data_IF_191475847063
#
_entry.id   IF_191475847063
#
_cell.length_a   1.000
_cell.length_b   1.000
_cell.length_c   1.000
_cell.angle_alpha   90.00
_cell.angle_beta   90.00
_cell.angle_gamma   90.00
#
_symmetry.space_group_name_H-M   'P 1'
#
loop_
_entity.id
_entity.type
_entity.pdbx_description
1 polymer ?
#
# COMPACT_ATOMS: atom_id res chain seq x y z
N UNK A 1 -1.98 16.02 -49.68
CA UNK A 1 -0.88 15.44 -48.53
C UNK A 1 -1.40 14.67 -47.82
N UNK A 2 -1.02 13.47 -47.70
CA UNK A 2 -1.83 12.20 -46.78
C UNK A 2 -1.45 13.01 -45.16
N UNK A 3 -1.98 13.17 -44.66
CA UNK A 3 -2.30 13.64 -42.97
C UNK A 3 -1.43 11.55 -42.30
N UNK A 4 -0.24 12.35 -41.65
CA UNK A 4 0.29 11.20 -41.29
C UNK A 4 -0.50 10.91 -39.63
N UNK A 5 -0.96 9.65 -40.17
CA UNK A 5 -2.55 9.55 -38.51
C UNK A 5 -1.36 8.85 -37.66
N UNK A 6 -1.64 9.89 -36.82
CA UNK A 6 -0.81 8.98 -35.39
C UNK A 6 -1.87 7.91 -34.60
N UNK A 7 -1.05 6.99 -34.26
CA UNK A 7 -2.60 6.18 -32.93
C UNK A 7 -1.43 6.11 -32.20
N UNK A 8 -2.30 6.11 -30.57
CA UNK A 8 -1.81 5.63 -29.37
C UNK A 8 -2.83 4.63 -28.97
N UNK A 9 -2.45 3.77 -28.07
CA UNK A 9 -3.22 2.65 -27.58
C UNK A 9 -3.68 3.32 -26.09
N UNK A 10 -4.74 3.15 -25.26
CA UNK A 10 -4.84 3.45 -24.29
C UNK A 10 -5.98 2.40 -23.65
N UNK A 11 -6.68 2.68 -22.36
CA UNK A 11 -7.91 1.70 -21.75
C UNK A 11 -8.99 2.26 -21.87
N UNK A 12 -10.28 2.04 -22.14
CA UNK A 12 -11.28 2.52 -21.14
C UNK A 12 -11.67 2.07 -19.63
N UNK A 13 -12.20 2.86 -19.27
CA UNK A 13 -12.30 2.13 -17.47
C UNK A 13 -13.11 1.48 -17.24
N UNK A 14 -13.58 0.53 -18.18
CA UNK A 14 -13.70 -0.77 -17.89
C UNK A 14 -12.79 -2.07 -18.47
N UNK A 15 -11.20 -1.35 -18.66
CA UNK A 15 -9.80 -2.18 -19.17
C UNK A 15 -10.18 -2.72 -20.62
N UNK A 16 -11.28 -2.52 -21.35
CA UNK A 16 -11.29 -2.74 -22.96
C UNK A 16 -10.29 -1.56 -23.53
N UNK A 17 -9.65 -1.92 -24.41
CA UNK A 17 -8.65 -1.31 -25.12
C UNK A 17 -9.48 0.15 -26.46
N UNK A 18 -8.78 1.18 -26.04
CA UNK A 18 -9.47 2.24 -26.68
C UNK A 18 -7.82 2.77 -28.10
N UNK A 19 -8.38 3.32 -28.95
CA UNK A 19 -7.29 3.42 -29.60
C UNK A 19 -7.85 5.61 -29.75
N UNK A 20 -6.43 6.29 -29.53
CA UNK A 20 -6.21 7.52 -30.15
C UNK A 20 -5.80 7.81 -30.91
N UNK A 21 -6.81 8.98 -31.76
CA UNK A 21 -6.21 9.12 -33.53
C UNK A 21 -5.74 10.76 -33.08
N UNK A 22 -4.62 11.22 -33.72
CA UNK A 22 -4.86 12.35 -33.84
C UNK A 22 -4.25 13.15 -32.39
N UNK A 23 -3.79 12.89 -31.30
CA UNK A 23 -3.90 13.48 -29.86
C UNK A 23 -5.31 13.74 -29.94
N UNK A 24 -6.62 13.69 -30.48
CA UNK A 24 -7.61 14.40 -29.96
C UNK A 24 -9.06 13.67 -30.36
N UNK A 25 -8.83 12.34 -31.10
CA UNK A 25 -10.00 11.58 -30.74
C UNK A 25 -9.88 10.08 -30.29
N UNK A 26 -10.80 9.94 -29.58
CA UNK A 26 -10.87 8.20 -28.79
C UNK A 26 -12.31 7.76 -29.39
N UNK A 27 -11.33 6.19 -30.02
CA UNK A 27 -12.44 5.60 -30.38
C UNK A 27 -12.27 3.86 -29.64
N UNK A 28 -13.52 3.68 -29.17
CA UNK A 28 -13.74 2.39 -28.30
C UNK A 28 -14.12 1.02 -29.28
N UNK A 29 -13.27 0.02 -29.10
CA UNK A 29 -13.77 -1.03 -29.43
C UNK A 29 -15.39 -1.42 -29.68
N UNK A 30 -15.47 -1.52 -31.06
CA UNK A 30 -17.09 -2.05 -31.34
C UNK A 30 -17.31 -3.53 -31.49
N UNK A 31 -16.64 -4.04 -32.61
CA UNK A 31 -16.76 -5.31 -33.06
C UNK A 31 -15.87 -6.05 -33.85
N UNK A 32 -15.02 -7.23 -33.90
CA UNK A 32 -14.62 -7.49 -34.94
C UNK A 32 -15.23 -8.36 -36.36
N UNK A 33 -14.27 -8.50 -37.02
CA UNK A 33 -15.21 -9.00 -38.63
C UNK A 33 -14.16 -9.78 -38.70
N UNK A 34 -14.90 -10.53 -39.93
CA UNK A 34 -14.98 -11.92 -40.33
C UNK A 34 -13.73 -12.50 -40.87
N UNK A 35 -12.73 -11.22 -41.25
CA UNK A 35 -11.49 -11.55 -41.37
C UNK A 35 -10.37 -11.06 -39.84
N UNK A 36 -11.13 -11.11 -39.03
CA UNK A 36 -10.43 -11.03 -37.76
C UNK A 36 -9.87 -9.25 -37.36
N UNK A 37 -10.30 -8.49 -38.62
CA UNK A 37 -10.27 -6.71 -38.23
C UNK A 37 -10.85 -6.53 -37.40
N UNK A 38 -10.95 -5.32 -36.63
CA UNK A 38 -11.07 -4.32 -35.51
C UNK A 38 -11.92 -3.20 -36.10
N UNK A 39 -13.24 -3.47 -35.78
CA UNK A 39 -13.84 -1.79 -35.86
C UNK A 39 -13.81 -1.05 -34.32
N UNK A 40 -13.55 0.04 -34.13
CA UNK A 40 -13.51 0.74 -33.32
C UNK A 40 -14.40 2.15 -33.63
N UNK A 41 -15.31 2.75 -33.25
CA UNK A 41 -15.88 3.64 -33.36
C UNK A 41 -15.68 4.99 -32.32
N UNK A 42 -15.84 6.25 -32.77
CA UNK A 42 -15.55 7.50 -31.73
C UNK A 42 -16.53 7.30 -30.56
N UNK A 43 -15.95 7.57 -29.37
CA UNK A 43 -16.02 7.30 -28.01
C UNK A 43 -17.79 8.74 -27.62
N UNK A 44 -17.86 9.77 -28.84
CA UNK A 44 -18.77 10.34 -28.85
C UNK A 44 -20.13 9.44 -29.99
N UNK A 45 -19.79 8.27 -30.53
CA UNK A 45 -20.80 8.11 -30.97
C UNK A 45 -22.38 7.38 -30.65
N UNK A 46 -22.64 7.11 -29.11
CA UNK A 46 -23.44 6.87 -28.34
C UNK A 46 -24.07 8.08 -27.33
N UNK A 47 -22.99 9.45 -27.43
CA UNK A 47 -23.95 10.39 -27.14
C UNK A 47 -24.32 11.70 -27.57
N UNK A 48 -24.73 12.63 -27.17
CA UNK A 48 -25.44 13.42 -27.79
C UNK A 48 -25.42 13.96 -29.24
N UNK A 49 -23.92 14.08 -29.16
CA UNK A 49 -23.01 14.47 -30.69
C UNK A 49 -23.55 13.38 -32.04
N UNK A 50 -23.73 12.08 -31.64
CA UNK A 50 -23.46 10.82 -32.41
C UNK A 50 -23.10 10.56 -33.82
N UNK A 51 -21.58 10.82 -33.07
CA UNK A 51 -20.63 10.76 -34.00
C UNK A 51 -20.21 9.59 -35.13
N UNK A 52 -20.08 9.85 -35.93
CA UNK A 52 -20.24 8.61 -37.10
C UNK A 52 -18.81 8.31 -37.48
N UNK A 53 -17.77 8.80 -36.72
CA UNK A 53 -16.69 8.37 -37.33
C UNK A 53 -15.97 7.38 -36.50
N UNK A 54 -15.26 6.21 -37.24
CA UNK A 54 -14.93 4.97 -36.90
C UNK A 54 -13.57 4.84 -37.68
N UNK A 55 -12.46 3.71 -36.61
CA UNK A 55 -11.37 2.87 -37.80
C UNK A 55 -11.38 1.74 -37.34
N UNK A 56 -10.68 1.14 -38.95
CA UNK A 56 -10.68 0.35 -38.78
C UNK A 56 -9.25 -0.64 -38.98
N UNK A 57 -8.94 -1.73 -37.74
CA UNK A 57 -7.45 -2.01 -37.93
C UNK A 57 -7.42 -3.19 -38.27
N UNK A 58 -6.04 -4.04 -38.52
CA UNK A 58 -5.71 -5.21 -38.43
C UNK A 58 -5.39 -5.54 -36.89
N UNK A 59 -4.70 -7.40 -37.06
CA UNK A 59 -3.94 -7.46 -35.96
C UNK A 59 -3.05 -6.75 -35.52
N UNK A 60 -2.12 -6.49 -36.59
CA UNK A 60 -1.00 -6.10 -36.12
C UNK A 60 -0.98 -4.04 -36.00
N UNK A 61 -2.33 -3.92 -35.74
CA UNK A 61 -2.80 -2.43 -35.39
C UNK A 61 -2.82 -1.14 -36.53
N UNK A 62 -2.61 -2.15 -37.75
CA UNK A 62 -2.58 -1.34 -38.87
C UNK A 62 -3.85 -0.50 -39.73
N UNK A 63 -4.11 0.45 -40.14
CA UNK A 63 -5.06 0.98 -40.77
C UNK A 63 -6.00 0.54 -42.03
N UNK A 64 -6.43 -0.35 -41.57
CA UNK A 64 -7.08 -1.06 -42.97
C UNK A 64 -8.32 0.13 -43.53
N UNK A 65 -8.95 1.14 -42.78
CA UNK A 65 -9.67 2.04 -43.33
C UNK A 65 -9.74 3.06 -41.89
N UNK A 66 -10.01 4.39 -42.05
CA UNK A 66 -10.12 5.67 -41.83
C UNK A 66 -11.59 6.46 -42.01
N UNK A 67 -12.04 6.94 -41.35
CA UNK A 67 -13.69 7.59 -41.65
C UNK A 67 -13.57 8.34 -40.75
N UNK A 68 -13.31 9.65 -40.84
CA UNK A 68 -13.09 10.90 -40.02
C UNK A 68 -14.43 12.15 -40.08
N UNK A 69 -15.44 11.41 -39.55
CA UNK A 69 -16.73 12.10 -39.96
C UNK A 69 -17.06 12.59 -38.35
N UNK A 70 -16.38 13.54 -37.99
CA UNK A 70 -16.37 13.84 -36.76
C UNK A 70 -17.21 14.89 -36.79
N UNK A 71 -18.70 15.40 -35.88
CA UNK A 71 -18.91 16.01 -35.64
C UNK A 71 -19.21 17.18 -34.39
N UNK A 72 -17.76 16.86 -33.58
CA UNK A 72 -17.75 17.69 -32.24
C UNK A 72 -16.29 18.41 -32.48
N UNK A 73 -15.67 19.09 -31.74
CA UNK A 73 -13.90 18.90 -31.20
C UNK A 73 -13.69 18.21 -30.93
N UNK A 74 -12.12 18.01 -30.96
CA UNK A 74 -11.14 17.03 -30.33
C UNK A 74 -10.89 17.61 -28.99
N UNK A 75 -10.06 16.41 -28.16
CA UNK A 75 -10.36 16.80 -26.75
C UNK A 75 -8.80 16.54 -26.14
N UNK A 76 -8.23 17.48 -26.33
CA UNK A 76 -6.48 16.88 -26.32
C UNK A 76 -6.19 16.50 -24.63
N UNK A 77 -7.01 17.14 -23.75
CA UNK A 77 -6.75 17.17 -22.04
C UNK A 77 -7.61 15.87 -21.92
N UNK A 78 -8.23 15.74 -22.43
CA UNK A 78 -9.22 13.93 -22.29
C UNK A 78 -8.55 13.05 -22.49
N UNK A 79 -8.00 13.22 -23.50
CA UNK A 79 -6.78 12.28 -24.69
C UNK A 79 -5.33 11.88 -23.74
N UNK A 80 -4.73 12.73 -23.29
CA UNK A 80 -3.68 13.07 -22.38
C UNK A 80 -3.97 12.09 -21.27
N UNK A 81 -4.82 12.69 -20.57
CA UNK A 81 -5.45 11.97 -19.45
C UNK A 81 -5.75 10.72 -19.55
N UNK A 82 -6.43 9.95 -20.68
CA UNK A 82 -6.70 8.40 -20.33
C UNK A 82 -5.39 8.00 -20.46
N UNK A 83 -4.23 8.26 -21.70
CA UNK A 83 -3.19 7.87 -22.12
C UNK A 83 -2.19 7.71 -21.08
N UNK A 84 -2.21 8.72 -19.91
CA UNK A 84 -1.26 8.61 -18.51
C UNK A 84 -2.16 7.98 -17.84
N UNK A 85 -3.68 7.75 -17.40
CA UNK A 85 -3.89 6.24 -16.90
C UNK A 85 -3.43 4.95 -17.00
N UNK A 86 -3.62 5.19 -18.83
CA UNK A 86 -3.35 3.63 -19.18
C UNK A 86 -1.88 3.90 -19.10
N UNK A 87 -0.33 4.44 -18.77
CA UNK A 87 0.79 4.42 -18.89
C UNK A 87 0.99 3.53 -17.40
N UNK A 88 0.31 4.52 -15.96
CA UNK A 88 0.18 4.43 -14.70
C UNK A 88 -0.27 2.72 -14.51
N UNK A 89 -1.31 2.36 -15.00
CA UNK A 89 -2.03 1.01 -14.93
C UNK A 89 -0.32 0.32 -15.09
N UNK A 90 0.30 0.16 -15.95
CA UNK A 90 1.13 -0.43 -16.62
C UNK A 90 2.32 -0.64 -15.67
N UNK A 91 2.80 0.97 -15.57
CA UNK A 91 3.63 0.90 -15.06
C UNK A 91 3.31 -0.32 -13.31
N UNK A 92 2.53 0.33 -12.81
CA UNK A 92 2.38 -0.16 -11.34
C UNK A 92 2.02 -2.15 -11.86
N UNK A 93 1.37 -2.46 -12.89
CA UNK A 93 1.41 -4.01 -13.19
C UNK A 93 2.97 -4.48 -13.21
N UNK A 94 3.86 -4.05 -13.63
CA UNK A 94 5.45 -3.99 -13.63
C UNK A 94 6.19 -4.73 -12.74
N UNK A 95 5.65 -3.74 -11.37
CA UNK A 95 6.30 -4.09 -9.70
C UNK A 95 5.77 -4.96 -9.15
N UNK A 96 6.38 -5.95 -8.43
CA UNK A 96 6.16 -6.81 -7.83
C UNK A 96 5.60 -7.32 -6.62
N UNK A 97 6.46 -5.46 -5.75
CA UNK A 97 5.72 -5.44 -4.69
C UNK A 97 5.09 -3.98 -4.80
N UNK A 98 3.50 -3.76 -4.33
CA UNK A 98 3.05 -2.48 -4.50
C UNK A 98 3.99 -1.15 -3.51
N UNK A 99 4.36 -2.32 -2.38
CA UNK A 99 4.93 -1.28 -1.50
C UNK A 99 6.09 0.05 -2.00
N UNK A 100 7.11 -0.74 -2.98
CA UNK A 100 8.05 -0.17 -3.16
C UNK A 100 7.73 1.16 -4.55
N UNK A 101 6.09 0.93 -4.52
CA UNK A 101 5.84 2.07 -5.88
C UNK A 101 5.46 3.58 -5.08
N UNK A 102 6.31 4.37 -4.97
CA UNK A 102 6.63 6.16 -4.93
C UNK A 102 5.35 6.43 -5.82
N UNK A 103 4.37 6.68 -5.43
CA UNK A 103 3.09 7.65 -6.16
C UNK A 103 3.33 9.19 -6.88
N UNK A 104 4.45 9.71 -5.80
CA UNK A 104 4.53 11.04 -6.77
C UNK A 104 5.51 10.95 -7.72
N UNK A 105 6.88 9.82 -7.24
CA UNK A 105 7.88 9.77 -7.90
C UNK A 105 7.41 8.74 -9.50
N UNK A 106 6.86 7.50 -9.69
CA UNK A 106 5.78 7.03 -10.61
C UNK A 106 5.33 8.15 -11.44
N UNK A 107 4.37 9.04 -10.51
CA UNK A 107 3.91 10.19 -11.73
C UNK A 107 4.41 11.32 -12.34
N UNK A 108 6.20 11.86 -11.53
CA UNK A 108 6.78 12.68 -12.14
C UNK A 108 7.42 12.28 -13.10
N UNK A 109 7.87 10.48 -13.32
CA UNK A 109 8.63 9.88 -14.12
C UNK A 109 7.54 9.72 -15.68
N UNK A 110 5.99 9.66 -15.43
CA UNK A 110 5.71 9.08 -16.98
C UNK A 110 5.13 10.72 -16.93
N UNK A 111 5.02 11.81 -16.29
CA UNK A 111 4.66 12.90 -16.46
C UNK A 111 5.90 13.59 -17.39
N UNK A 112 7.07 13.01 -17.00
CA UNK A 112 8.32 13.98 -17.42
C UNK A 112 8.40 12.96 -19.40
N UNK A 113 7.93 11.97 -19.83
CA UNK A 113 8.12 11.34 -20.58
C UNK A 113 7.31 11.69 -21.59
N UNK A 114 5.75 11.89 -20.78
CA UNK A 114 4.84 12.48 -21.92
C UNK A 114 4.71 13.57 -21.90
N UNK A 115 5.25 14.70 -21.23
CA UNK A 115 5.40 16.15 -21.38
C UNK A 115 5.79 16.69 -22.92
N UNK A 116 6.61 16.09 -24.06
CA UNK A 116 6.77 16.17 -24.99
C UNK A 116 5.74 15.84 -26.08
N UNK A 117 4.54 15.44 -25.92
CA UNK A 117 3.49 14.90 -26.74
C UNK A 117 2.33 15.47 -26.69
N UNK A 118 2.60 15.28 -25.36
CA UNK A 118 0.96 16.18 -24.67
C UNK A 118 0.70 16.95 -23.58
N UNK A 119 -0.26 17.40 -23.37
CA UNK A 119 -0.57 18.72 -22.27
C UNK A 119 -0.69 17.66 -20.76
N UNK A 120 0.44 17.56 -20.04
CA UNK A 120 0.24 16.97 -19.11
C UNK A 120 -0.51 17.35 -17.75
N UNK A 121 -1.45 16.23 -17.16
CA UNK A 121 -2.66 16.69 -16.20
C UNK A 121 -1.71 16.29 -15.30
N UNK A 122 -2.82 17.11 -14.69
CA UNK A 122 -1.93 17.30 -13.06
C UNK A 122 -2.12 15.91 -11.74
N UNK A 123 -0.99 15.97 -11.13
CA UNK A 123 -1.33 14.77 -10.25
C UNK A 123 -2.28 14.68 -9.31
N UNK A 124 -3.19 15.66 -8.72
CA UNK A 124 -4.96 15.48 -8.79
C UNK A 124 -5.77 14.88 -9.38
N UNK A 125 -5.72 14.87 -10.69
CA UNK A 125 -6.38 14.08 -11.23
C UNK A 125 -6.35 12.72 -11.62
N UNK A 126 -4.66 12.01 -11.63
CA UNK A 126 -4.51 10.72 -11.35
C UNK A 126 -4.34 10.03 -10.18
N UNK A 127 -4.46 10.93 -9.14
CA UNK A 127 -3.70 10.45 -7.48
C UNK A 127 -4.72 9.46 -7.38
N UNK A 128 -6.06 9.32 -7.27
CA UNK A 128 -7.17 7.98 -6.87
C UNK A 128 -6.77 7.06 -7.50
N UNK A 129 -6.30 6.98 -9.50
CA UNK A 129 -6.46 6.60 -9.36
C UNK A 129 -5.25 5.34 -9.19
N UNK A 130 -3.94 5.77 -8.83
CA UNK A 130 -2.64 5.57 -8.67
C UNK A 130 -3.27 4.56 -7.50
N UNK A 131 -3.84 5.59 -6.70
CA UNK A 131 -3.92 4.64 -5.41
C UNK A 131 -4.74 3.61 -5.74
N UNK A 132 -5.81 3.55 -6.13
CA UNK A 132 -6.81 1.84 -6.25
C UNK A 132 -5.95 1.07 -7.07
N UNK A 133 -5.53 1.50 -8.17
CA UNK A 133 -3.95 0.12 -8.48
C UNK A 133 -3.57 -0.23 -7.85
N UNK A 134 -2.67 0.68 -6.71
CA UNK A 134 -1.90 0.00 -5.82
C UNK A 134 -2.51 -0.76 -4.93
N UNK A 135 -3.43 -0.43 -4.29
CA UNK A 135 -3.99 -1.56 -3.79
C UNK A 135 -4.84 -2.34 -4.04
N UNK A 136 -5.54 -2.55 -5.79
CA UNK A 136 -5.48 -3.78 -6.38
C UNK A 136 -4.81 -4.73 -6.25
N UNK A 137 -3.39 -4.75 -6.06
CA UNK A 137 -2.60 -5.31 -5.65
C UNK A 137 -2.29 -6.15 -4.41
N UNK A 138 -3.04 -6.04 -3.53
CA UNK A 138 -2.85 -5.99 -2.11
C UNK A 138 -3.74 -6.90 -1.69
N UNK A 139 -3.51 -8.14 -0.73
CA UNK A 139 -4.11 -8.76 -0.37
C UNK A 139 -5.44 -7.77 0.52
N UNK A 140 -6.75 -8.58 0.56
CA UNK A 140 -7.92 -8.18 0.87
C UNK A 140 -7.35 -8.42 2.65
N UNK A 141 -8.08 -6.71 3.24
CA UNK A 141 -8.03 -6.26 4.37
C UNK A 141 -8.72 -7.77 5.33
N UNK A 142 -7.81 -8.21 6.61
CA UNK A 142 -8.40 -9.44 7.28
C UNK A 142 -9.80 -8.42 7.72
N UNK A 143 -10.77 -9.22 8.06
CA UNK A 143 -11.72 -8.77 9.02
C UNK A 143 -12.00 -9.41 10.12
N UNK A 144 -11.17 -10.31 10.61
CA UNK A 144 -12.03 -11.04 11.66
C UNK A 144 -10.09 -11.32 12.20
N UNK A 145 -9.91 -11.72 13.57
CA UNK A 145 -8.67 -11.97 14.01
C UNK A 145 -8.33 -13.52 13.87
N UNK A 146 -9.30 -14.32 13.49
CA UNK A 146 -9.22 -15.62 13.40
C UNK A 146 -8.82 -16.03 11.84
N UNK A 147 -9.08 -14.46 11.10
CA UNK A 147 -8.19 -14.73 9.21
C UNK A 147 -7.05 -14.82 9.16
N UNK A 148 -6.65 -13.90 10.30
CA UNK A 148 -5.03 -13.59 10.57
C UNK A 148 -4.35 -15.01 10.32
N UNK A 149 -3.65 -15.18 9.17
CA UNK A 149 -2.88 -16.54 8.78
C UNK A 149 -1.74 -17.07 9.60
N UNK A 150 -1.70 -18.33 9.37
CA UNK A 150 -0.18 -18.46 10.56
C UNK A 150 1.31 -18.75 9.60
N UNK A 151 1.00 -18.24 8.66
CA UNK A 151 2.10 -18.04 7.90
C UNK A 151 1.59 -16.87 6.87
N UNK A 152 2.94 -16.05 6.00
CA UNK A 152 2.51 -14.99 4.92
C UNK A 152 3.94 -14.85 4.45
N UNK A 153 4.19 -14.21 3.27
CA UNK A 153 5.18 -13.48 2.84
C UNK A 153 5.40 -12.40 3.80
N UNK A 154 4.57 -11.40 4.21
CA UNK A 154 4.46 -10.48 5.11
C UNK A 154 5.16 -10.59 6.41
N UNK A 155 4.84 -12.04 6.68
CA UNK A 155 5.75 -11.96 8.38
C UNK A 155 7.07 -12.48 7.80
N UNK A 156 7.54 -12.28 7.12
CA UNK A 156 9.11 -12.52 6.88
C UNK A 156 9.65 -10.87 6.06
N UNK A 157 11.34 -10.30 6.58
CA UNK A 157 11.80 -9.58 6.39
C UNK A 157 12.38 -9.56 5.16
N UNK A 158 12.92 -8.42 4.35
CA UNK A 158 13.16 -8.30 3.20
C UNK A 158 14.72 -9.60 2.87
N UNK A 159 15.65 -9.81 4.22
CA UNK A 159 16.28 -10.62 4.70
C UNK A 159 16.11 -12.12 4.54
N UNK A 160 14.36 -12.25 4.33
CA UNK A 160 13.78 -13.35 4.83
C UNK A 160 14.07 -14.13 6.30
N UNK A 161 13.99 -13.11 6.81
CA UNK A 161 14.20 -13.41 8.43
C UNK A 161 12.64 -13.63 8.48
N UNK A 162 12.15 -14.48 10.20
CA UNK A 162 10.27 -14.13 11.02
C UNK A 162 10.77 -12.66 11.24
N UNK A 163 9.51 -12.40 11.14
CA UNK A 163 9.08 -11.16 11.15
C UNK A 163 7.43 -11.62 12.92
N UNK A 164 6.98 -12.45 12.26
CA UNK A 164 5.56 -12.93 13.43
C UNK A 164 6.43 -14.22 13.90
N UNK A 165 6.64 -13.44 15.49
CA UNK A 165 6.87 -14.60 16.41
C UNK A 165 6.39 -15.27 17.16
N UNK A 166 5.00 -14.97 16.96
CA UNK A 166 4.05 -15.66 18.02
C UNK A 166 2.53 -15.41 17.52
N UNK A 167 1.48 -16.10 17.57
CA UNK A 167 0.28 -16.24 18.08
C UNK A 167 -0.81 -17.14 18.50
N UNK A 168 -1.76 -16.52 19.03
CA UNK A 168 -2.86 -17.50 19.59
C UNK A 168 -4.16 -16.87 19.45
N UNK A 169 -5.12 -17.06 20.17
CA UNK A 169 -6.56 -16.94 19.61
C UNK A 169 -6.77 -15.18 20.65
N UNK A 170 -5.96 -14.55 21.23
CA UNK A 170 -5.95 -13.13 21.83
C UNK A 170 -4.45 -12.12 21.23
N UNK A 171 -3.80 -12.76 20.73
CA UNK A 171 -2.21 -11.98 20.91
C UNK A 171 -1.67 -12.56 19.27
N UNK A 172 -1.06 -11.62 18.61
CA UNK A 172 0.05 -11.66 17.63
C UNK A 172 1.42 -10.55 17.75
N UNK A 173 2.07 -11.32 17.99
CA UNK A 173 3.71 -10.90 17.58
C UNK A 173 4.72 -10.87 16.95
N UNK A 174 4.28 -9.45 16.53
CA UNK A 174 5.75 -8.95 15.45
C UNK A 174 6.96 -8.54 16.05
N UNK A 175 7.97 -9.40 15.89
CA UNK A 175 9.26 -8.53 16.41
C UNK A 175 10.47 -9.84 15.54
N UNK A 176 11.10 -8.89 14.41
CA UNK A 176 12.53 -8.97 13.60
C UNK A 176 13.67 -9.41 14.94
N UNK A 177 14.70 -10.25 13.88
CA UNK A 177 16.13 -10.61 14.89
C UNK A 177 16.64 -9.59 15.14
N UNK A 178 16.72 -8.28 14.54
CA UNK A 178 17.32 -7.28 14.79
C UNK A 178 16.04 -6.40 15.81
N UNK A 179 15.38 -6.26 16.10
CA UNK A 179 14.38 -5.87 16.72
C UNK A 179 14.72 -6.03 18.41
N UNK A 180 14.99 -7.55 18.47
CA UNK A 180 14.81 -8.46 19.08
C UNK A 180 16.39 -8.34 19.92
N UNK A 181 17.25 -8.09 19.00
CA UNK A 181 18.80 -7.38 19.10
C UNK A 181 18.34 -6.11 20.04
N UNK A 182 17.59 -5.12 19.50
CA UNK A 182 17.95 -3.58 20.42
C UNK A 182 16.97 -4.09 21.06
N UNK A 183 16.18 -4.93 21.57
CA UNK A 183 15.16 -5.33 22.81
C UNK A 183 15.89 -5.35 23.75
N UNK A 184 17.17 -6.66 23.63
CA UNK A 184 18.24 -6.55 24.32
C UNK A 184 19.48 -5.65 24.82
N UNK A 185 19.95 -5.28 23.42
CA UNK A 185 21.07 -4.47 23.93
C UNK A 185 20.22 -2.93 24.25
N UNK A 186 19.91 -2.66 24.54
CA UNK A 186 18.94 -1.13 24.87
C UNK A 186 17.81 -1.73 25.92
N UNK A 187 18.13 -2.54 27.20
CA UNK A 187 17.05 -2.79 27.84
C UNK A 187 16.58 -1.90 28.78
N UNK A 188 17.97 -1.10 29.18
CA UNK A 188 17.94 -0.31 30.57
C UNK A 188 16.07 0.70 30.54
N UNK A 189 15.69 0.85 29.39
CA UNK A 189 14.84 1.49 29.76
C UNK A 189 13.94 1.23 28.66
N UNK A 190 12.68 0.95 28.79
CA UNK A 190 11.78 0.09 27.83
C UNK A 190 10.80 1.24 27.48
N UNK A 191 10.42 1.48 26.70
CA UNK A 191 8.82 2.43 26.03
C UNK A 191 8.11 1.41 25.57
N UNK A 192 6.94 1.47 26.17
CA UNK A 192 5.30 0.77 25.84
C UNK A 192 4.28 1.63 25.68
N UNK A 193 3.49 1.32 24.47
CA UNK A 193 2.29 2.33 24.08
C UNK A 193 1.58 1.52 23.01
N UNK A 194 0.16 1.63 23.79
CA UNK A 194 -1.33 1.32 23.17
C UNK A 194 -1.89 2.34 22.34
N UNK A 195 -1.65 1.80 21.08
CA UNK A 195 -2.09 2.66 19.86
C UNK A 195 -3.58 2.29 19.51
N UNK A 196 -4.76 3.16 19.96
CA UNK A 196 -6.09 2.57 19.10
C UNK A 196 -6.13 2.95 17.84
N UNK A 197 -5.97 4.02 17.36
CA UNK A 197 -6.18 4.64 15.89
C UNK A 197 -5.50 3.83 14.79
N UNK A 198 -4.66 3.51 14.38
CA UNK A 198 -4.22 2.02 13.73
C UNK A 198 -4.82 0.36 14.13
N UNK A 199 -5.42 0.50 14.99
CA UNK A 199 -5.53 -0.83 15.55
C UNK A 199 -6.75 -1.38 14.59
N UNK A 200 -6.80 -2.83 13.86
CA UNK A 200 -7.77 -3.35 13.37
C UNK A 200 -9.28 -3.70 14.34
N UNK A 201 -10.19 -3.50 13.69
CA UNK A 201 -11.77 -3.25 14.08
C UNK A 201 -12.18 -4.35 15.18
N UNK A 202 -11.13 -5.59 14.81
CA UNK A 202 -11.31 -6.57 15.45
C UNK A 202 -10.46 -6.80 16.57
N UNK A 203 -9.85 -5.91 17.12
CA UNK A 203 -8.65 -5.99 18.01
C UNK A 203 -8.65 -4.88 18.84
N UNK A 204 -8.73 -4.54 20.21
CA UNK A 204 -8.84 -3.31 20.88
C UNK A 204 -7.36 -2.51 21.24
N UNK A 205 -6.28 -2.65 20.49
CA UNK A 205 -5.08 -2.17 20.28
C UNK A 205 -4.45 -2.78 19.67
N UNK A 206 -2.94 -1.77 19.08
CA UNK A 206 -1.57 -2.32 18.32
C UNK A 206 -0.74 -1.66 19.71
N UNK A 207 -0.63 -2.70 20.39
CA UNK A 207 0.59 -2.62 21.27
C UNK A 207 2.20 -2.05 20.69
N UNK A 208 2.91 -1.19 21.15
CA UNK A 208 4.14 -1.31 20.49
C UNK A 208 5.15 -1.11 21.87
N UNK A 209 6.33 -1.89 21.65
CA UNK A 209 7.31 -1.48 22.75
C UNK A 209 8.76 -0.97 21.73
N UNK A 210 9.31 -0.11 22.27
CA UNK A 210 10.49 1.00 21.59
C UNK A 210 11.16 0.94 22.98
N UNK A 211 12.47 1.22 22.11
CA UNK A 211 13.75 1.71 23.22
C UNK A 211 14.47 2.75 22.06
N UNK A 212 15.12 3.71 23.15
CA UNK A 212 16.28 4.44 22.62
C UNK A 212 17.59 3.97 22.36
N UNK A 213 17.64 3.95 21.71
CA UNK A 213 19.40 3.96 20.70
C UNK A 213 20.22 4.88 20.87
N UNK A 214 21.03 5.23 21.84
CA UNK A 214 22.35 6.31 21.75
C UNK A 214 23.19 6.85 20.97
N UNK A 215 23.36 5.92 20.40
CA UNK A 215 24.51 6.06 19.33
C UNK A 215 23.56 6.48 17.85
N UNK A 216 22.28 6.42 18.18
CA UNK A 216 21.56 6.86 16.77
C UNK A 216 20.65 8.14 17.61
N UNK A 217 20.63 8.51 18.57
CA UNK A 217 19.90 9.75 19.13
C UNK A 217 18.38 9.42 19.05
N UNK A 218 17.83 8.23 18.46
CA UNK A 218 17.02 7.78 18.31
C UNK A 218 15.42 6.94 18.83
N UNK A 219 14.78 6.87 19.03
CA UNK A 219 13.75 5.75 19.55
C UNK A 219 13.49 4.89 18.54
N UNK A 220 13.62 3.64 19.02
CA UNK A 220 13.66 2.04 17.60
C UNK A 220 12.38 1.32 18.54
N UNK A 221 11.46 1.13 17.79
CA UNK A 221 10.43 -0.35 17.71
C UNK A 221 11.26 -1.45 17.89
N UNK A 222 10.85 -2.35 19.15
CA UNK A 222 10.86 -3.43 19.26
C UNK A 222 10.59 -4.11 18.89
N UNK A 223 9.45 -4.34 19.32
CA UNK A 223 8.32 -5.57 18.62
C UNK A 223 7.27 -4.41 18.64
N UNK A 224 5.86 -4.90 17.88
CA UNK A 224 4.49 -4.59 17.48
C UNK A 224 3.62 -5.92 17.97
N UNK A 225 2.90 -5.94 18.35
CA UNK A 225 1.61 -6.83 18.53
C UNK A 225 0.11 -6.38 18.71
N UNK A 226 -0.76 -7.17 18.15
CA UNK A 226 -2.35 -6.72 17.87
C UNK A 226 -2.71 -7.90 19.58
N UNK A 227 -3.30 -6.95 19.80
CA UNK A 227 -4.41 -7.43 20.97
C UNK A 227 -5.95 -7.24 20.98
N UNK A 228 -6.50 -8.42 21.01
CA UNK A 228 -7.74 -8.03 21.27
C UNK A 228 -8.48 -8.20 22.34
N UNK A 229 -7.72 -8.13 23.90
CA UNK A 229 -7.97 -7.51 25.24
C UNK A 229 -6.77 -6.95 25.99
N UNK A 230 -7.10 -6.02 27.05
CA UNK A 230 -6.17 -5.68 27.99
C UNK A 230 -6.16 -6.47 28.84
N UNK A 231 -6.08 -8.01 29.39
CA UNK A 231 -6.08 -8.36 30.43
C UNK A 231 -4.77 -8.83 30.78
N UNK A 232 -4.19 -8.46 32.18
CA UNK A 232 -2.88 -9.07 32.39
C UNK A 232 -2.39 -10.43 32.12
N UNK A 233 -3.26 -11.05 31.29
CA UNK A 233 -2.40 -12.66 30.85
C UNK A 233 -2.65 -12.63 29.90
N UNK A 234 -3.26 -11.45 28.49
CA UNK A 234 -2.26 -11.20 27.83
C UNK A 234 -0.77 -10.71 27.59
N UNK A 235 -1.22 -9.31 28.09
CA UNK A 235 0.54 -8.79 28.40
C UNK A 235 1.42 -9.50 29.14
N UNK A 236 0.87 -10.64 30.09
CA UNK A 236 2.19 -11.44 30.06
C UNK A 236 2.42 -12.75 29.34
N UNK A 237 1.59 -13.31 28.78
CA UNK A 237 2.43 -13.72 27.26
C UNK A 237 2.96 -13.25 26.75
N UNK A 238 2.79 -12.00 25.95
CA UNK A 238 3.54 -10.95 25.01
C UNK A 238 5.34 -10.80 26.02
N UNK A 239 4.80 -10.41 27.32
CA UNK A 239 6.33 -10.24 27.60
C UNK A 239 7.29 -11.55 27.91
N UNK A 240 6.54 -12.07 28.38
CA UNK A 240 7.20 -13.89 28.26
C UNK A 240 7.69 -14.10 26.68
N UNK A 241 7.12 -13.72 26.12
CA UNK A 241 7.58 -14.18 24.83
C UNK A 241 8.38 -13.68 23.54
N UNK A 242 8.12 -12.15 24.05
CA UNK A 242 9.92 -11.08 24.24
C UNK A 242 10.88 -11.33 24.86
N UNK A 243 10.77 -11.72 26.34
CA UNK A 243 11.64 -12.80 26.84
C UNK A 243 12.34 -13.54 26.39
N UNK A 244 11.60 -14.68 26.09
CA UNK A 244 12.17 -15.89 25.10
C UNK A 244 12.84 -15.78 24.10
N UNK A 245 12.60 -14.49 23.36
CA UNK A 245 13.17 -14.24 21.86
C UNK A 245 14.42 -13.83 21.46
N UNK A 246 14.80 -13.07 23.24
CA UNK A 246 16.10 -12.22 23.35
C UNK A 246 17.27 -13.15 23.65
N UNK A 247 16.69 -14.60 24.42
CA UNK A 247 17.33 -15.56 24.65
C UNK A 247 18.73 -16.43 23.60
N UNK A 248 19.96 -15.79 24.04
CA UNK A 248 20.92 -16.93 23.83
C UNK A 248 21.97 -15.77 24.93
N UNK A 249 21.97 -16.83 26.11
CA UNK A 249 22.43 -17.02 27.73
C UNK A 249 23.17 -15.84 28.37
N UNK A 250 23.07 -14.75 28.02
CA UNK A 250 23.24 -13.29 28.71
C UNK A 250 21.97 -12.79 28.76
N UNK A 251 20.99 -12.65 29.44
CA UNK A 251 19.84 -11.18 29.84
C UNK A 251 20.48 -10.51 31.38
N UNK A 252 20.87 -9.34 30.55
CA UNK A 252 20.62 -7.89 31.62
C UNK A 252 18.83 -7.85 31.58
N UNK A 253 18.31 -7.85 32.71
CA UNK A 253 16.63 -7.50 33.22
C UNK A 253 16.59 -6.08 33.00
N UNK A 254 15.80 -5.79 32.03
CA UNK A 254 15.48 -4.24 32.31
C UNK A 254 15.04 -3.55 33.54
N UNK A 255 15.89 -2.21 33.62
CA UNK A 255 15.85 -1.44 34.59
C UNK A 255 14.47 -1.13 35.06
N UNK A 256 14.38 0.39 34.00
CA UNK A 256 13.34 0.91 33.73
C UNK A 256 11.82 0.82 32.73
N UNK A 257 10.63 0.42 32.56
CA UNK A 257 9.40 0.66 32.13
C UNK A 257 8.79 1.56 31.79
N UNK A 258 8.88 2.30 30.68
CA UNK A 258 7.91 3.39 30.76
C UNK A 258 6.75 3.19 30.12
N UNK A 259 4.73 3.06 30.39
CA UNK A 259 3.90 2.73 30.40
C UNK A 259 3.07 3.26 30.69
N UNK A 260 1.96 3.57 30.24
CA UNK A 260 0.79 3.60 30.26
C UNK A 260 0.02 3.23 31.96
N UNK A 261 -1.07 4.46 32.52
CA UNK A 261 -1.41 3.76 34.30
C UNK A 261 -2.53 2.64 33.74
N UNK A 262 -2.51 1.77 33.07
CA UNK A 262 -3.22 0.63 32.65
C UNK A 262 -2.55 -0.92 33.65
N UNK A 263 -3.06 -0.73 34.68
CA UNK A 263 -2.84 -1.79 35.89
C UNK A 263 -2.77 -3.24 35.19
N UNK A 264 -3.01 -3.66 34.42
CA UNK A 264 -3.11 -4.72 33.51
C UNK A 264 -1.29 -4.51 33.03
N UNK A 265 -1.07 -3.92 32.49
CA UNK A 265 0.29 -3.87 32.37
C UNK A 265 1.57 -3.47 33.10
N UNK A 266 1.25 -3.01 34.34
CA UNK A 266 1.97 -2.75 35.22
C UNK A 266 2.13 -3.94 35.88
N UNK A 267 0.76 -4.80 36.07
CA UNK A 267 1.17 -6.27 37.16
C UNK A 267 1.67 -6.98 36.26
N UNK A 268 1.51 -7.11 35.35
CA UNK A 268 2.22 -8.13 34.07
C UNK A 268 3.50 -7.99 33.86
N UNK A 269 4.38 -6.87 33.91
CA UNK A 269 5.52 -7.06 33.93
C UNK A 269 6.45 -6.74 34.96
N UNK A 270 5.74 -6.66 36.44
CA UNK A 270 6.71 -6.69 37.85
C UNK A 270 6.09 -8.54 37.84
N UNK A 271 5.21 -8.85 37.06
CA UNK A 271 5.43 -10.69 37.35
C UNK A 271 6.50 -11.30 36.67
N UNK A 272 7.22 -10.50 35.04
CA UNK A 272 7.95 -11.41 34.41
C UNK A 272 9.39 -10.66 34.58
N UNK A 273 9.19 -9.02 35.35
CA UNK A 273 10.59 -8.64 35.38
C UNK A 273 10.17 -8.14 37.10
N UNK A 274 10.66 -9.09 38.27
CA UNK A 274 10.59 -8.79 39.52
C UNK A 274 11.15 -7.39 39.80
N UNK A 275 12.17 -7.40 39.77
CA UNK A 275 13.13 -5.98 40.10
C UNK A 275 12.80 -4.83 39.09
N UNK A 276 11.71 -4.71 38.27
CA UNK A 276 11.45 -3.17 37.60
C UNK A 276 11.06 -2.21 37.72
N UNK A 277 11.60 -0.73 38.00
CA UNK A 277 10.94 0.05 38.18
C UNK A 277 10.01 0.52 37.39
N UNK A 278 8.62 0.97 37.32
CA UNK A 278 7.55 1.67 36.50
C UNK A 278 7.28 2.87 36.69
N UNK A 279 7.90 3.33 35.44
CA UNK A 279 7.79 5.03 35.43
C UNK A 279 6.80 5.37 34.74
N UNK A 280 5.53 5.75 34.96
CA UNK A 280 4.32 6.05 34.36
C UNK A 280 4.17 7.73 33.46
N UNK A 281 3.63 7.26 32.16
CA UNK A 281 4.11 8.25 31.09
C UNK A 281 3.10 9.83 31.92
N UNK A 282 3.73 10.94 31.67
CA UNK A 282 3.15 12.25 32.82
C UNK A 282 2.84 12.97 31.52
N UNK A 283 2.93 12.70 30.34
CA UNK A 283 2.17 12.69 29.07
C UNK A 283 0.61 12.35 28.92
N UNK A 284 0.34 10.82 29.51
CA UNK A 284 -0.73 9.94 29.42
C UNK A 284 -1.83 10.69 30.55
N UNK A 285 -0.88 10.87 31.66
CA UNK A 285 -1.53 11.32 33.16
C UNK A 285 -2.11 12.92 32.74
N UNK A 286 -0.99 14.19 32.11
CA UNK A 286 -1.75 15.32 32.01
C UNK A 286 -2.77 15.88 31.11
N UNK A 287 -3.13 14.65 29.97
CA UNK A 287 -4.27 14.92 29.23
C UNK A 287 -5.98 13.66 29.72
N UNK A 288 -5.64 13.30 31.09
CA UNK A 288 -6.75 12.81 31.44
C UNK A 288 -7.55 14.02 31.79
#
# INVERSE_FOLDING_TARGET
>A
MEENITIYISESNKGEEQIIINKQYKFNFSHSRKDNSRVYKCTEYKKNNKCKSFIILNNEKEILKYESLHNHPGNEYSVSLSVMKHKIKDEIKKHSNPFDIKRKRLYNEISKEMGFIYPCPEYISVKTLILRSINKKLPSNVTTFNEIPNESEYYKTERNEDFMIFKNSDLVIFQSPFQAKLFKKYNNDIFMDGTFYIAPKFSQQVFITRTYVKELNSFYATSYAILRNKKQKTYKMLFNKLKQNSNNNIITEPKNVHCDFEKGISKAVKKIFPNINIKYCIWHYKNF
#
